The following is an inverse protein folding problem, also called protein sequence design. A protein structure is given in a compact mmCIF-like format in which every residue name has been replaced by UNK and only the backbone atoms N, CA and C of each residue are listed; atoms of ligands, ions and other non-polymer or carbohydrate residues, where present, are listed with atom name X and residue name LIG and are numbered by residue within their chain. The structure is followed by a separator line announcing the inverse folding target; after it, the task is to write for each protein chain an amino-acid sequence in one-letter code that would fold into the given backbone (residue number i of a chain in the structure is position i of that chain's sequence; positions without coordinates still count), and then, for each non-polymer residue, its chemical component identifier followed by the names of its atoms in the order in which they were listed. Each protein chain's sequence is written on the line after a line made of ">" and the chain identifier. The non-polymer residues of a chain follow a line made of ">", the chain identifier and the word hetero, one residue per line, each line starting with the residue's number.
data_IF_033988040270
#
_entry.id   IF_033988040270
#
_cell.length_a   1.000
_cell.length_b   1.000
_cell.length_c   1.000
_cell.angle_alpha   90.00
_cell.angle_beta   90.00
_cell.angle_gamma   90.00
#
_symmetry.space_group_name_H-M   'P 1'
#
loop_
_entity.id
_entity.type
_entity.pdbx_description
1 polymer ?
#
# COMPACT_ATOMS: atom_id res chain seq x y z
N UNK A 1 14.72 23.32 -9.53
CA UNK A 1 14.34 23.12 -10.30
C UNK A 1 15.13 21.41 -9.95
N UNK A 2 14.58 20.63 -9.39
CA UNK A 2 15.12 19.52 -9.77
C UNK A 2 14.75 18.60 -11.28
N UNK A 3 15.86 18.57 -11.50
CA UNK A 3 15.95 17.64 -12.99
C UNK A 3 15.80 16.41 -12.69
N UNK A 4 14.87 15.83 -13.19
CA UNK A 4 14.17 14.42 -13.30
C UNK A 4 14.71 13.43 -14.20
N UNK A 5 14.32 12.18 -14.42
CA UNK A 5 14.93 11.32 -15.54
C UNK A 5 13.68 11.98 -16.66
N UNK A 6 12.67 12.29 -16.53
CA UNK A 6 11.39 12.60 -17.62
C UNK A 6 12.32 13.31 -17.96
N UNK A 7 13.51 14.59 -18.06
CA UNK A 7 14.29 15.31 -18.97
C UNK A 7 14.97 14.71 -20.11
N UNK A 8 15.27 13.29 -19.50
CA UNK A 8 16.17 12.76 -20.53
C UNK A 8 15.64 11.92 -21.74
N UNK A 9 14.24 11.54 -21.49
CA UNK A 9 13.39 11.18 -22.64
C UNK A 9 12.38 12.36 -23.23
N UNK A 10 11.77 13.27 -22.33
CA UNK A 10 11.11 14.13 -23.05
C UNK A 10 11.72 15.41 -23.09
N UNK A 11 11.23 16.49 -24.13
CA UNK A 11 11.69 17.58 -24.64
C UNK A 11 11.15 18.62 -23.20
N UNK A 12 11.33 19.71 -23.24
CA UNK A 12 11.00 20.67 -22.36
C UNK A 12 9.40 21.37 -22.65
N UNK A 13 8.94 20.99 -23.67
CA UNK A 13 7.75 20.49 -23.78
C UNK A 13 6.53 19.53 -23.51
N UNK A 14 7.10 18.37 -23.15
CA UNK A 14 6.55 16.91 -22.47
C UNK A 14 6.56 16.27 -23.87
N UNK A 15 7.25 16.56 -25.11
CA UNK A 15 6.99 15.82 -26.19
C UNK A 15 7.98 14.69 -25.90
N UNK A 16 8.02 13.35 -26.40
CA UNK A 16 9.04 12.08 -26.50
C UNK A 16 10.42 13.39 -27.27
N UNK A 17 12.06 12.76 -27.02
CA UNK A 17 13.15 13.47 -27.22
C UNK A 17 12.83 12.15 -28.56
N UNK A 18 13.01 12.84 -29.81
CA UNK A 18 13.66 12.83 -30.87
C UNK A 18 15.04 12.03 -30.92
N UNK A 19 15.07 10.85 -31.23
CA UNK A 19 16.58 10.56 -31.58
C UNK A 19 16.64 9.94 -33.04
N UNK A 20 17.47 10.59 -33.50
CA UNK A 20 17.49 10.33 -34.95
C UNK A 20 19.04 9.72 -35.65
N UNK A 21 18.86 8.31 -36.36
CA UNK A 21 20.53 8.04 -37.14
C UNK A 21 20.77 9.10 -37.98
N UNK A 22 21.91 9.36 -38.08
CA UNK A 22 22.57 9.90 -38.96
C UNK A 22 23.34 9.12 -39.86
N UNK A 23 22.95 8.48 -40.90
CA UNK A 23 23.67 7.64 -42.13
C UNK A 23 24.72 8.39 -42.47
N UNK A 24 24.95 9.49 -42.69
CA UNK A 24 26.09 10.41 -43.36
C UNK A 24 27.32 9.89 -41.92
N UNK A 25 26.78 10.00 -41.01
CA UNK A 25 28.17 9.85 -39.59
C UNK A 25 28.35 8.66 -39.03
N UNK A 26 27.32 7.96 -39.17
CA UNK A 26 26.68 6.59 -38.90
C UNK A 26 26.92 6.65 -37.36
N UNK A 27 25.97 7.43 -37.00
CA UNK A 27 25.65 7.47 -34.94
C UNK A 27 24.49 8.32 -35.12
N UNK A 28 23.98 7.87 -33.77
CA UNK A 28 22.54 8.18 -33.02
C UNK A 28 22.79 9.83 -32.86
N UNK A 29 22.32 10.50 -33.16
CA UNK A 29 22.02 11.96 -32.63
C UNK A 29 20.76 12.77 -31.98
N UNK A 30 20.73 13.32 -31.27
CA UNK A 30 19.66 14.22 -30.31
C UNK A 30 20.15 15.61 -30.56
N UNK A 31 19.39 16.68 -30.09
CA UNK A 31 19.69 17.84 -29.65
C UNK A 31 19.20 18.25 -28.20
N UNK A 32 20.15 18.93 -27.33
CA UNK A 32 20.24 19.45 -25.93
C UNK A 32 19.08 20.24 -25.87
N UNK A 33 18.70 20.54 -24.80
CA UNK A 33 17.73 22.29 -24.15
C UNK A 33 18.93 23.42 -24.66
N UNK A 34 20.06 23.18 -24.36
CA UNK A 34 21.07 24.23 -25.08
C UNK A 34 21.03 24.05 -26.42
N UNK A 35 20.72 23.44 -27.27
CA UNK A 35 20.79 23.34 -28.57
C UNK A 35 22.03 22.71 -28.88
N UNK A 36 22.79 21.94 -28.33
CA UNK A 36 23.81 21.45 -28.48
C UNK A 36 23.66 19.77 -29.09
N UNK A 37 24.20 19.44 -30.02
CA UNK A 37 24.31 18.09 -30.57
C UNK A 37 24.60 16.90 -30.03
N UNK A 38 24.51 15.96 -29.01
CA UNK A 38 25.02 14.91 -29.10
C UNK A 38 24.74 13.78 -29.82
N UNK A 39 25.89 13.27 -29.89
CA UNK A 39 26.15 11.76 -30.63
C UNK A 39 26.52 10.74 -29.72
N UNK A 40 26.21 9.17 -30.40
CA UNK A 40 26.25 7.94 -30.28
C UNK A 40 26.65 7.31 -31.15
N UNK A 41 27.26 6.08 -31.00
CA UNK A 41 27.80 5.27 -31.75
C UNK A 41 26.65 4.06 -32.20
N UNK A 42 25.57 3.81 -30.46
CA UNK A 42 24.58 3.40 -30.40
C UNK A 42 23.62 4.30 -29.57
N UNK A 43 22.37 3.83 -29.59
CA UNK A 43 21.22 4.38 -29.06
C UNK A 43 21.59 4.32 -27.94
N UNK A 44 21.75 3.36 -26.69
CA UNK A 44 22.72 3.11 -25.92
C UNK A 44 23.48 3.91 -25.25
N UNK A 45 24.71 4.00 -26.03
CA UNK A 45 25.87 5.23 -25.96
C UNK A 45 25.43 6.46 -26.00
N UNK A 46 23.95 6.95 -26.54
CA UNK A 46 23.63 8.48 -26.78
C UNK A 46 22.44 8.79 -25.35
N UNK A 47 21.88 7.85 -24.85
CA UNK A 47 21.45 7.86 -23.56
C UNK A 47 22.30 7.88 -22.51
N UNK A 48 23.06 6.87 -22.61
CA UNK A 48 24.28 7.26 -21.51
C UNK A 48 24.69 8.59 -21.14
N UNK A 49 24.55 9.17 -22.40
CA UNK A 49 25.58 10.57 -22.37
C UNK A 49 24.49 11.78 -22.16
N UNK A 50 22.96 10.95 -22.49
CA UNK A 50 22.10 12.15 -21.78
C UNK A 50 22.13 11.81 -20.63
N UNK A 51 21.89 10.68 -19.70
CA UNK A 51 21.89 11.03 -18.49
C UNK A 51 23.45 11.65 -17.80
N UNK A 52 24.59 11.44 -18.46
CA UNK A 52 25.32 12.12 -17.92
C UNK A 52 25.58 13.83 -17.92
N UNK A 53 24.91 14.19 -18.96
CA UNK A 53 24.48 15.59 -19.07
C UNK A 53 23.06 16.09 -18.23
N UNK A 54 22.27 15.33 -17.39
CA UNK A 54 21.21 15.75 -16.94
C UNK A 54 21.81 15.53 -14.99
N UNK A 55 22.67 15.27 -15.13
CA UNK A 55 23.71 14.87 -14.07
C UNK A 55 22.82 13.40 -13.02
N UNK A 56 22.13 12.83 -14.32
CA UNK A 56 21.53 11.57 -13.65
C UNK A 56 22.05 10.07 -14.31
N UNK A 57 23.27 9.87 -13.62
CA UNK A 57 24.18 9.14 -13.83
C UNK A 57 23.19 7.78 -13.51
N UNK A 58 22.25 7.23 -13.97
CA UNK A 58 22.21 5.66 -13.72
C UNK A 58 23.19 4.80 -14.12
N UNK A 59 24.31 5.08 -12.67
CA UNK A 59 25.48 4.41 -12.55
C UNK A 59 24.72 2.80 -12.12
N UNK A 60 24.02 2.68 -11.83
CA UNK A 60 23.52 0.97 -11.43
C UNK A 60 22.17 0.69 -12.31
N UNK A 61 22.15 0.28 -13.61
CA UNK A 61 21.35 -0.23 -14.44
C UNK A 61 21.11 -2.14 -13.68
N UNK A 62 21.35 -2.31 -12.44
CA UNK A 62 20.65 -3.44 -11.84
C UNK A 62 19.57 -3.48 -11.51
N UNK A 63 19.08 -4.96 -11.31
CA UNK A 63 17.16 -4.81 -11.01
C UNK A 63 17.26 -4.03 -9.86
N UNK A 64 18.18 -4.17 -8.61
CA UNK A 64 18.13 -3.49 -7.86
C UNK A 64 18.00 -1.88 -7.76
N UNK A 65 19.01 -1.39 -8.42
CA UNK A 65 19.19 0.01 -8.67
C UNK A 65 17.96 0.51 -9.06
N UNK A 66 17.24 0.00 -10.30
CA UNK A 66 16.25 0.21 -11.16
C UNK A 66 15.08 0.22 -10.12
N UNK A 67 14.90 -0.71 -8.96
CA UNK A 67 13.96 -0.77 -8.18
C UNK A 67 14.18 0.67 -7.36
N UNK A 68 14.73 0.59 -6.91
CA UNK A 68 15.11 1.66 -5.87
C UNK A 68 14.78 3.35 -6.59
N UNK A 69 14.75 3.75 -7.99
CA UNK A 69 14.55 4.29 -8.57
C UNK A 69 12.98 4.34 -9.12
N UNK A 70 11.94 3.31 -9.39
CA UNK A 70 10.85 2.52 -9.38
C UNK A 70 10.09 3.17 -8.17
N UNK A 71 10.96 2.77 -6.73
CA UNK A 71 10.19 2.80 -5.66
C UNK A 71 10.02 4.34 -5.25
N UNK A 72 10.86 5.04 -5.63
CA UNK A 72 11.23 6.42 -5.48
C UNK A 72 10.25 7.64 -6.32
N UNK A 73 10.05 6.79 -7.44
CA UNK A 73 9.01 7.70 -8.30
C UNK A 73 7.73 6.98 -8.23
N UNK A 74 7.28 6.49 -7.59
CA UNK A 74 6.04 5.68 -6.94
C UNK A 74 5.40 6.22 -5.62
N UNK A 75 6.56 6.75 -4.79
CA UNK A 75 6.41 7.49 -3.82
C UNK A 75 6.37 8.98 -3.33
N UNK A 76 6.84 9.40 -4.92
CA UNK A 76 6.37 11.49 -4.97
C UNK A 76 5.35 11.23 -5.91
N UNK A 77 5.00 10.59 -6.94
CA UNK A 77 3.70 10.93 -7.75
C UNK A 77 2.85 10.17 -7.41
N UNK A 78 2.61 9.16 -6.27
CA UNK A 78 1.46 8.62 -6.88
C UNK A 78 0.63 9.11 -4.98
N UNK A 79 1.60 9.48 -4.08
CA UNK A 79 1.21 9.81 -2.96
C UNK A 79 0.71 8.74 -1.81
N UNK A 80 1.57 7.50 -2.23
CA UNK A 80 1.39 6.43 -1.29
C UNK A 80 1.65 6.14 0.01
N UNK A 81 0.85 5.50 0.92
CA UNK A 81 1.15 5.40 2.03
C UNK A 81 2.37 4.55 2.06
N UNK A 82 3.35 5.50 2.87
CA UNK A 82 4.88 5.11 3.68
C UNK A 82 4.78 3.04 4.03
N UNK A 83 3.85 2.53 4.53
CA UNK A 83 3.64 1.23 4.51
C UNK A 83 4.23 0.34 3.74
N UNK A 84 2.84 0.93 2.58
CA UNK A 84 3.20 0.39 1.05
C UNK A 84 4.05 0.26 0.42
N UNK A 85 5.40 1.45 0.38
CA UNK A 85 6.71 1.50 -0.48
C UNK A 85 7.11 0.61 0.69
N UNK A 86 7.02 0.36 2.22
CA UNK A 86 7.95 -0.54 2.94
C UNK A 86 7.56 -2.09 2.64
N UNK A 87 6.32 -2.46 2.42
CA UNK A 87 6.14 -3.82 1.86
C UNK A 87 6.49 -3.99 0.25
N UNK A 88 6.31 -3.40 -0.21
CA UNK A 88 7.29 -3.24 -1.40
C UNK A 88 8.72 -3.71 -1.40
N UNK A 89 9.31 -2.99 -0.46
CA UNK A 89 10.61 -3.66 -0.08
C UNK A 89 10.31 -4.58 0.45
N UNK A 90 10.19 -5.16 1.61
CA UNK A 90 9.83 -6.07 2.13
C UNK A 90 9.80 -7.36 0.72
N UNK A 91 9.09 -6.81 0.28
CA UNK A 91 8.78 -7.86 -0.72
C UNK A 91 9.70 -8.18 -2.01
N UNK A 92 10.59 -7.14 -2.31
CA UNK A 92 11.49 -6.99 -2.83
C UNK A 92 12.69 -7.56 -2.60
N UNK A 93 13.00 -7.50 -1.14
CA UNK A 93 14.12 -7.78 -0.56
C UNK A 93 14.18 -9.61 -0.67
N UNK A 94 13.09 -10.40 -0.44
CA UNK A 94 12.54 -11.53 -0.03
C UNK A 94 12.57 -12.36 -1.30
N UNK A 95 12.37 -11.47 -2.39
CA UNK A 95 12.18 -12.45 -3.41
C UNK A 95 13.11 -12.71 -4.52
N UNK A 96 13.53 -11.53 -4.61
CA UNK A 96 14.31 -10.51 -6.36
C UNK A 96 16.02 -10.44 -5.49
N UNK A 97 16.23 -9.77 -4.49
CA UNK A 97 17.59 -9.30 -4.26
C UNK A 97 18.55 -10.01 -4.53
N UNK A 98 18.53 -11.18 -3.22
CA UNK A 98 19.73 -11.60 -3.29
C UNK A 98 20.10 -13.00 -4.38
N UNK A 99 18.97 -13.25 -5.53
CA UNK A 99 19.60 -13.82 -6.73
C UNK A 99 19.52 -13.28 -8.03
N UNK A 100 18.63 -12.10 -8.22
CA UNK A 100 18.76 -11.75 -9.47
C UNK A 100 18.83 -9.90 -9.32
N UNK A 101 19.27 -9.30 -8.11
CA UNK A 101 19.03 -8.00 -7.63
C UNK A 101 20.28 -7.65 -8.25
N UNK A 102 21.21 -7.87 -8.56
CA UNK A 102 23.15 -7.64 -9.02
C UNK A 102 22.74 -7.83 -10.56
N UNK A 103 21.46 -8.28 -11.02
CA UNK A 103 21.68 -8.46 -12.59
C UNK A 103 21.58 -7.31 -13.24
N UNK A 104 22.22 -6.91 -14.27
CA UNK A 104 22.02 -5.92 -15.53
C UNK A 104 20.41 -6.35 -16.13
N UNK A 105 19.61 -5.41 -15.75
CA UNK A 105 18.06 -5.25 -16.25
C UNK A 105 18.33 -5.70 -18.14
N UNK A 106 19.04 -5.12 -19.03
CA UNK A 106 19.03 -5.37 -20.16
C UNK A 106 19.30 -6.45 -20.50
N UNK A 107 19.98 -7.27 -19.83
CA UNK A 107 20.63 -8.78 -20.22
C UNK A 107 19.09 -9.67 -19.82
N UNK A 108 18.24 -9.39 -19.29
CA UNK A 108 16.67 -10.19 -18.75
C UNK A 108 16.16 -10.62 -19.95
N UNK A 109 16.09 -11.82 -20.04
CA UNK A 109 15.56 -12.09 -20.81
C UNK A 109 13.80 -12.88 -20.75
N UNK A 110 13.33 -12.71 -21.37
CA UNK A 110 11.67 -13.29 -21.12
C UNK A 110 11.95 -14.91 -20.89
N UNK A 111 12.37 -15.53 -21.03
CA UNK A 111 12.82 -16.76 -20.90
C UNK A 111 13.59 -17.27 -19.54
N UNK A 112 14.68 -16.82 -19.31
CA UNK A 112 15.82 -16.45 -18.15
C UNK A 112 14.39 -15.57 -16.91
N UNK A 113 13.80 -14.76 -17.00
CA UNK A 113 12.12 -14.27 -16.23
C UNK A 113 11.66 -15.13 -16.01
N UNK A 114 11.57 -15.85 -16.84
CA UNK A 114 10.46 -17.16 -16.64
C UNK A 114 10.95 -18.41 -15.79
N UNK A 115 12.25 -18.56 -16.13
CA UNK A 115 13.35 -19.63 -15.34
C UNK A 115 13.61 -19.71 -13.90
N UNK A 116 13.94 -18.07 -13.80
CA UNK A 116 14.03 -17.77 -12.33
C UNK A 116 12.78 -17.65 -11.75
N UNK A 117 11.41 -17.27 -11.95
CA UNK A 117 10.03 -17.38 -11.50
C UNK A 117 9.86 -18.87 -10.69
N UNK A 118 10.30 -19.54 -11.91
CA UNK A 118 9.79 -21.29 -11.79
C UNK A 118 10.55 -21.75 -10.80
N UNK A 119 12.04 -21.23 -10.61
CA UNK A 119 12.85 -21.93 -9.67
C UNK A 119 12.61 -21.35 -7.79
N UNK A 120 12.33 -20.23 -8.27
CA UNK A 120 11.88 -19.40 -7.10
C UNK A 120 10.56 -19.47 -6.70
N UNK A 121 9.42 -20.26 -7.44
CA UNK A 121 8.11 -20.78 -6.79
C UNK A 121 8.88 -22.32 -6.21
N UNK A 122 9.23 -22.50 -7.10
CA UNK A 122 9.57 -24.55 -6.74
C UNK A 122 10.26 -24.39 -5.03
N UNK A 123 11.29 -23.38 -4.96
CA UNK A 123 12.47 -23.15 -4.06
C UNK A 123 11.35 -22.55 -2.41
N UNK A 124 10.66 -21.49 -2.94
CA UNK A 124 9.88 -20.57 -1.79
C UNK A 124 8.51 -21.50 -1.28
N UNK A 125 7.85 -21.82 -2.43
CA UNK A 125 6.56 -22.67 -2.14
C UNK A 125 5.35 -21.00 -1.81
N UNK A 126 5.50 -19.81 -2.19
CA UNK A 126 5.18 -18.72 -1.65
C UNK A 126 3.26 -18.97 -1.64
N UNK A 127 2.61 -18.61 -0.60
CA UNK A 127 1.14 -18.61 -0.86
C UNK A 127 0.89 -17.28 -2.20
N UNK A 128 -0.23 -17.60 -2.76
CA UNK A 128 -0.57 -16.82 -3.67
C UNK A 128 -0.78 -15.45 -3.57
N UNK A 129 -0.95 -15.02 -2.69
CA UNK A 129 -0.97 -13.55 -2.72
C UNK A 129 0.36 -12.68 -2.29
N UNK A 130 1.41 -13.66 -2.07
CA UNK A 130 3.11 -13.04 -1.76
C UNK A 130 3.25 -13.10 -3.54
N UNK A 131 3.10 -14.53 -4.29
CA UNK A 131 3.29 -14.38 -5.53
C UNK A 131 3.07 -12.95 -6.34
N UNK A 132 1.82 -12.52 -5.91
CA UNK A 132 0.98 -11.84 -7.08
C UNK A 132 1.65 -9.89 -6.51
N UNK A 133 2.32 -10.29 -5.28
CA UNK A 133 2.76 -9.07 -5.46
C UNK A 133 4.08 -9.10 -5.62
N UNK A 134 5.16 -10.22 -5.42
CA UNK A 134 6.25 -10.35 -6.02
C UNK A 134 6.29 -9.95 -7.44
N UNK A 135 5.35 -10.82 -8.56
CA UNK A 135 5.07 -10.10 -10.00
C UNK A 135 4.84 -8.80 -10.15
N UNK A 136 3.68 -7.88 -9.05
CA UNK A 136 3.98 -6.80 -8.79
C UNK A 136 5.48 -6.01 -8.74
N UNK A 137 5.68 -6.31 -8.00
CA UNK A 137 7.14 -5.78 -8.59
C UNK A 137 8.12 -6.10 -9.12
N UNK A 138 8.42 -7.38 -10.16
CA UNK A 138 8.66 -7.11 -10.94
C UNK A 138 8.21 -6.41 -12.59
N UNK A 139 6.80 -6.20 -12.27
CA UNK A 139 6.36 -4.82 -13.18
C UNK A 139 6.15 -3.81 -13.17
N UNK A 140 6.51 -3.74 -11.53
CA UNK A 140 7.24 -1.71 -10.99
C UNK A 140 8.48 -1.65 -11.92
N UNK A 141 9.77 -2.76 -11.58
CA UNK A 141 10.46 -2.50 -12.05
C UNK A 141 10.49 -2.35 -13.45
N UNK A 142 9.88 -3.33 -14.10
CA UNK A 142 10.41 -3.28 -15.88
C UNK A 142 9.38 -2.16 -16.64
N UNK A 143 8.04 -2.02 -16.18
CA UNK A 143 7.77 -0.64 -16.28
C UNK A 143 8.08 0.54 -16.72
N UNK A 144 8.83 0.57 -14.93
CA UNK A 144 9.49 1.82 -15.25
C UNK A 144 10.75 1.63 -15.75
N UNK A 145 11.71 0.33 -16.10
CA UNK A 145 12.97 0.34 -16.84
C UNK A 145 11.99 0.68 -18.66
N UNK A 146 11.35 -0.04 -18.70
CA UNK A 146 10.39 0.31 -20.30
C UNK A 146 10.16 1.98 -20.67
N UNK A 147 9.65 2.68 -19.51
CA UNK A 147 9.25 3.85 -19.72
C UNK A 147 10.35 4.46 -19.62
N UNK A 148 11.56 4.95 -19.28
CA UNK A 148 12.67 5.72 -19.16
C UNK A 148 13.30 4.68 -20.13
N UNK A 149 12.96 4.24 -21.15
CA UNK A 149 14.02 2.87 -22.57
C UNK A 149 14.87 2.44 -21.79
N UNK A 150 15.56 2.17 -20.50
CA UNK A 150 16.54 1.18 -20.40
C UNK A 150 16.42 0.21 -20.95
N UNK A 151 14.82 -0.89 -21.38
CA UNK A 151 14.52 -1.60 -21.92
C UNK A 151 13.71 -1.57 -23.02
N UNK A 152 13.84 -2.17 -24.21
CA UNK A 152 12.86 -1.92 -25.60
C UNK A 152 11.50 -2.60 -25.08
N UNK A 153 11.28 -3.58 -23.96
CA UNK A 153 10.25 -4.17 -24.17
C UNK A 153 9.87 -5.11 -22.67
N UNK A 154 9.08 -5.01 -21.86
CA UNK A 154 8.55 -5.28 -20.93
C UNK A 154 8.40 -6.88 -20.47
N UNK A 155 9.48 -7.71 -19.96
CA UNK A 155 9.25 -9.12 -20.22
C UNK A 155 8.15 -9.50 -19.35
N UNK A 156 7.42 -9.11 -18.72
CA UNK A 156 6.91 -9.45 -17.36
C UNK A 156 5.64 -10.19 -17.72
N UNK A 157 4.77 -9.19 -18.81
CA UNK A 157 3.46 -10.16 -19.37
C UNK A 157 3.37 -11.97 -19.66
N UNK A 158 4.60 -12.54 -19.98
CA UNK A 158 5.31 -13.52 -20.23
C UNK A 158 5.30 -14.96 -18.87
N UNK A 159 5.18 -14.11 -17.69
CA UNK A 159 5.20 -14.81 -16.67
C UNK A 159 3.49 -14.85 -16.17
N UNK A 160 2.93 -15.75 -16.89
CA UNK A 160 1.88 -16.25 -16.69
C UNK A 160 1.03 -16.24 -15.06
N UNK A 161 0.25 -15.78 -14.66
CA UNK A 161 -0.16 -16.19 -13.30
C UNK A 161 -1.13 -18.01 -13.56
N UNK A 162 -1.50 -18.08 -14.47
CA UNK A 162 -2.37 -19.20 -14.49
C UNK A 162 -0.80 -21.09 -14.69
N UNK A 163 0.00 -20.59 -14.64
CA UNK A 163 1.15 -21.15 -14.71
C UNK A 163 1.43 -21.61 -12.98
N UNK A 164 2.20 -20.25 -12.57
CA UNK A 164 3.22 -20.37 -11.35
C UNK A 164 2.18 -20.53 -10.25
N UNK A 165 0.80 -20.25 -10.07
CA UNK A 165 0.00 -20.03 -9.39
C UNK A 165 -0.57 -21.64 -9.07
N UNK A 166 -0.13 -22.36 -9.53
CA UNK A 166 0.03 -24.34 -9.27
C UNK A 166 0.96 -24.88 -8.36
N UNK A 167 1.73 -24.16 -8.30
CA UNK A 167 2.64 -23.70 -7.33
C UNK A 167 3.03 -23.33 -6.01
N UNK A 168 2.29 -22.11 -5.85
CA UNK A 168 1.82 -22.08 -4.77
C UNK A 168 0.83 -22.68 -3.88
N UNK A 169 1.34 -22.31 -2.22
CA UNK A 169 0.11 -22.70 -1.01
C UNK A 169 -1.16 -21.91 -1.54
N UNK A 170 -1.99 -22.70 -1.57
CA UNK A 170 -3.76 -22.26 -1.21
C UNK A 170 -3.58 -21.70 0.47
N UNK A 171 -3.81 -20.34 0.78
CA UNK A 171 -4.48 -20.23 2.02
C UNK A 171 -5.82 -19.39 2.46
N UNK A 172 -6.54 -19.73 1.48
CA UNK A 172 -7.63 -19.05 1.58
C UNK A 172 -8.58 -19.76 1.70
N UNK A 173 -8.63 -19.82 3.05
CA UNK A 173 -10.29 -19.80 3.99
C UNK A 173 -11.45 -19.84 2.88
N UNK A 174 -11.94 -21.22 2.41
CA UNK A 174 -13.18 -21.11 2.13
C UNK A 174 -14.18 -19.34 2.68
N UNK A 175 -14.88 -18.68 1.57
CA UNK A 175 -15.43 -17.65 1.83
C UNK A 175 -16.71 -17.88 3.25
N UNK A 176 -17.11 -19.24 3.12
CA UNK A 176 -17.84 -18.97 4.21
C UNK A 176 -17.66 -19.53 5.74
N UNK A 177 -15.68 -19.85 5.63
CA UNK A 177 -15.26 -19.31 6.96
C UNK A 177 -14.92 -17.98 7.87
N UNK A 178 -15.24 -17.20 6.42
CA UNK A 178 -14.75 -15.97 7.25
C UNK A 178 -16.05 -14.63 7.29
N UNK A 179 -17.57 -15.66 7.54
CA UNK A 179 -18.10 -15.11 7.91
C UNK A 179 -18.52 -15.41 9.47
N UNK A 180 -19.32 -14.80 10.44
CA UNK A 180 -19.25 -15.05 11.43
C UNK A 180 -20.75 -15.84 11.61
N UNK A 181 -21.19 -16.90 11.98
CA UNK A 181 -22.51 -17.50 12.21
C UNK A 181 -23.67 -16.36 13.07
N UNK A 182 -25.32 -16.43 13.22
CA UNK A 182 -25.13 -15.96 14.39
C UNK A 182 -25.43 -16.12 15.81
N UNK A 183 -24.82 -17.25 15.63
CA UNK A 183 -24.10 -17.84 17.05
C UNK A 183 -23.32 -17.56 17.40
N UNK A 184 -22.13 -17.36 16.54
CA UNK A 184 -21.08 -16.73 17.07
C UNK A 184 -20.57 -15.27 17.42
N UNK A 185 -21.72 -14.75 16.60
CA UNK A 185 -22.19 -12.65 17.05
C UNK A 185 -22.22 -13.52 18.16
N UNK A 186 -23.30 -13.75 18.70
CA UNK A 186 -24.05 -14.29 19.96
C UNK A 186 -22.58 -14.50 20.97
N UNK A 187 -22.02 -15.25 20.97
CA UNK A 187 -20.68 -15.72 21.47
C UNK A 187 -20.26 -14.62 22.04
N UNK A 188 -19.42 -14.02 20.87
CA UNK A 188 -19.04 -12.82 21.03
C UNK A 188 -19.42 -11.91 22.01
N UNK A 189 -20.61 -11.21 21.56
CA UNK A 189 -21.51 -10.45 22.27
C UNK A 189 -21.44 -10.69 23.76
N UNK A 190 -21.91 -11.79 24.18
CA UNK A 190 -21.68 -12.30 25.62
C UNK A 190 -20.53 -12.46 25.79
N UNK A 191 -19.69 -12.61 25.42
CA UNK A 191 -18.07 -12.66 25.73
C UNK A 191 -17.71 -11.71 26.18
N UNK A 192 -18.09 -9.86 25.38
CA UNK A 192 -17.28 -8.77 25.27
C UNK A 192 -18.37 -8.57 26.46
N UNK A 193 -19.40 -8.32 26.77
CA UNK A 193 -20.48 -8.11 27.63
C UNK A 193 -19.90 -8.25 29.26
N UNK A 194 -19.70 -9.65 29.46
CA UNK A 194 -19.03 -10.32 30.27
C UNK A 194 -17.84 -9.65 31.39
N UNK A 195 -17.00 -9.62 29.64
CA UNK A 195 -15.43 -9.05 30.04
C UNK A 195 -15.74 -7.53 30.54
N UNK A 196 -16.36 -6.62 29.98
CA UNK A 196 -17.18 -5.48 30.38
C UNK A 196 -17.43 -4.93 32.08
N UNK A 197 -17.96 -6.18 32.59
CA UNK A 197 -17.91 -5.77 34.13
C UNK A 197 -16.83 -6.63 34.99
N UNK A 198 -15.77 -7.00 34.43
CA UNK A 198 -14.79 -6.74 35.18
C UNK A 198 -14.25 -5.86 35.52
N UNK A 199 -13.52 -6.11 36.72
CA UNK A 199 -13.05 -4.98 38.15
C UNK A 199 -11.80 -4.62 37.43
N UNK A 200 -10.84 -5.13 36.81
CA UNK A 200 -9.62 -4.67 35.47
C UNK A 200 -9.56 -3.60 35.12
N UNK A 201 -11.14 -3.80 34.47
CA UNK A 201 -11.23 -2.26 33.53
C UNK A 201 -11.78 -1.00 34.05
N UNK A 202 -12.49 -1.27 35.23
CA UNK A 202 -12.55 -0.22 36.03
C UNK A 202 -13.79 0.34 35.63
N UNK A 203 -14.63 -0.06 35.18
CA UNK A 203 -16.11 0.22 34.12
C UNK A 203 -15.86 0.91 32.99
N UNK A 204 -14.61 0.32 32.25
CA UNK A 204 -14.37 1.12 31.61
C UNK A 204 -13.43 0.45 30.32
N UNK A 205 -14.61 -0.66 29.50
CA UNK A 205 -13.53 -1.82 28.60
C UNK A 205 -13.96 -1.28 27.38
N UNK A 206 -13.37 0.42 26.84
CA UNK A 206 -13.01 0.69 25.42
C UNK A 206 -13.23 0.05 24.13
N UNK A 207 -12.64 -1.02 24.77
CA UNK A 207 -11.94 -2.03 23.32
C UNK A 207 -13.81 -3.08 23.03
N UNK A 208 -14.29 -3.41 24.55
CA UNK A 208 -15.56 -4.10 24.07
C UNK A 208 -16.20 -3.34 24.01
N UNK A 209 -16.77 -1.90 24.01
CA UNK A 209 -17.52 -0.97 23.29
C UNK A 209 -17.27 -1.18 21.45
N UNK A 210 -16.16 -1.22 21.44
CA UNK A 210 -15.69 -1.07 19.77
C UNK A 210 -16.34 -2.03 19.20
N UNK A 211 -15.70 -3.13 19.90
CA UNK A 211 -16.22 -4.69 18.85
C UNK A 211 -17.79 -4.59 18.63
N UNK A 212 -18.47 -4.35 19.74
CA UNK A 212 -19.95 -4.32 19.41
C UNK A 212 -20.27 -3.31 18.71
N UNK A 213 -19.63 -1.90 18.63
CA UNK A 213 -20.23 -0.95 17.22
C UNK A 213 -20.00 -2.42 15.98
N UNK A 214 -18.49 -2.57 16.46
CA UNK A 214 -17.96 -3.16 15.00
C UNK A 214 -18.96 -4.17 14.25
N UNK A 215 -19.60 -5.10 15.28
CA UNK A 215 -20.79 -6.12 14.87
C UNK A 215 -22.25 -5.61 14.23
N UNK A 216 -22.34 -4.64 14.93
CA UNK A 216 -23.46 -3.69 14.06
C UNK A 216 -23.18 -3.09 13.08
N UNK A 217 -22.19 -2.52 13.03
CA UNK A 217 -22.01 -1.81 11.70
C UNK A 217 -20.66 -1.87 10.62
N UNK A 218 -19.72 -3.12 10.94
CA UNK A 218 -19.04 -3.53 10.01
C UNK A 218 -18.08 -2.11 10.42
N UNK A 219 -17.70 -1.48 10.60
CA UNK A 219 -16.63 -0.36 10.39
C UNK A 219 -15.39 -0.61 11.09
N UNK A 220 -14.32 -0.23 10.28
CA UNK A 220 -13.00 -0.55 9.99
C UNK A 220 -12.36 -0.28 11.25
N UNK A 221 -11.62 -1.16 11.87
CA UNK A 221 -10.65 -0.71 13.25
C UNK A 221 -9.89 1.32 12.98
N UNK A 222 -10.09 1.80 11.74
CA UNK A 222 -9.20 3.17 11.58
C UNK A 222 -10.57 3.79 11.58
N UNK A 223 -11.49 3.37 11.24
CA UNK A 223 -12.82 4.58 11.04
C UNK A 223 -13.14 4.18 12.34
N UNK A 224 -13.22 3.54 13.29
CA UNK A 224 -13.48 3.50 15.03
C UNK A 224 -12.61 4.65 15.86
N UNK A 225 -11.53 4.31 15.29
CA UNK A 225 -10.59 5.18 16.43
C UNK A 225 -10.71 6.73 15.98
N UNK A 226 -11.81 6.93 14.53
CA UNK A 226 -11.65 8.45 13.69
C UNK A 226 -12.79 8.80 14.35
N UNK A 227 -13.74 8.21 14.62
CA UNK A 227 -15.30 8.08 15.05
C UNK A 227 -15.03 9.26 16.30
N UNK A 228 -15.68 10.48 15.30
CA UNK A 228 -15.91 11.44 16.55
C UNK A 228 -17.44 11.82 17.00
N UNK A 229 -17.94 12.37 17.97
CA UNK A 229 -19.40 12.29 18.24
C UNK A 229 -19.72 13.32 17.35
N UNK A 230 -19.46 14.76 16.89
CA UNK A 230 -20.19 14.95 16.16
C UNK A 230 -20.66 14.29 14.73
N UNK A 231 -19.77 13.18 14.13
CA UNK A 231 -20.49 12.22 13.40
C UNK A 231 -21.66 11.43 13.26
N UNK A 232 -21.67 11.17 14.67
CA UNK A 232 -23.23 10.64 15.02
C UNK A 232 -24.60 12.24 14.82
N UNK A 233 -25.02 11.47 14.21
CA UNK A 233 -26.15 12.30 13.77
C UNK A 233 -27.38 11.74 14.07
N UNK A 234 -28.90 11.92 14.39
CA UNK A 234 -29.77 11.45 14.97
C UNK A 234 -30.30 10.56 14.02
N UNK A 235 -29.69 10.08 13.12
CA UNK A 235 -30.54 9.19 11.66
C UNK A 235 -29.39 8.43 11.47
N UNK A 236 -28.05 8.73 11.39
CA UNK A 236 -27.02 8.04 10.80
C UNK A 236 -25.99 8.18 11.41
N UNK A 237 -24.56 7.55 11.31
CA UNK A 237 -23.18 7.35 11.36
C UNK A 237 -23.05 8.39 9.93
N UNK A 238 -22.04 9.52 10.16
CA UNK A 238 -21.21 9.73 9.19
C UNK A 238 -19.49 9.12 9.05
N UNK A 239 -19.30 7.91 8.26
CA UNK A 239 -17.53 7.20 8.17
C UNK A 239 -17.25 8.22 6.94
N UNK A 240 -16.63 9.49 7.73
CA UNK A 240 -15.74 9.81 6.35
C UNK A 240 -14.31 10.07 6.89
N UNK A 241 -13.71 9.43 8.11
CA UNK A 241 -12.19 9.48 8.22
C UNK A 241 -11.62 7.91 8.77
N UNK A 242 -10.17 7.94 8.86
CA UNK A 242 -9.96 6.77 9.26
C UNK A 242 -8.40 7.66 9.96
N UNK A 243 -7.85 6.76 11.20
CA UNK A 243 -6.77 6.39 11.66
C UNK A 243 -5.93 5.67 11.08
N UNK A 244 -4.40 6.59 11.02
CA UNK A 244 -3.57 5.42 10.62
C UNK A 244 -2.43 5.46 10.99
N UNK A 245 -2.18 4.09 11.01
CA UNK A 245 -0.47 4.02 11.87
C UNK A 245 0.31 3.99 11.15
N UNK A 246 1.70 4.63 11.27
CA UNK A 246 2.89 4.44 10.84
C UNK A 246 4.06 4.24 12.07
N UNK A 247 5.09 3.18 11.58
CA UNK A 247 6.27 2.88 12.34
C UNK A 247 7.39 3.29 12.04
N UNK A 248 8.32 4.91 12.33
CA UNK A 248 8.53 5.91 12.37
C UNK A 248 9.32 6.02 13.42
N UNK A 249 10.24 5.83 13.66
CA UNK A 249 11.32 5.97 14.92
C UNK A 249 9.97 5.61 16.51
N UNK A 250 9.10 4.71 16.00
CA UNK A 250 8.11 4.71 16.84
C UNK A 250 6.98 4.33 16.36
N UNK A 251 5.60 4.19 17.21
CA UNK A 251 4.12 4.16 16.48
C UNK A 251 3.90 5.63 16.56
N UNK A 252 3.27 6.20 15.31
CA UNK A 252 2.78 7.60 14.89
C UNK A 252 1.27 7.13 14.38
N UNK A 253 0.43 7.87 14.84
CA UNK A 253 -0.74 7.53 14.48
C UNK A 253 -0.95 9.40 13.61
N UNK A 254 -1.94 8.69 12.53
CA UNK A 254 -2.57 9.97 12.09
C UNK A 254 -4.18 9.93 11.74
N UNK A 255 -4.73 10.87 12.27
CA UNK A 255 -6.09 10.96 11.39
C UNK A 255 -5.82 11.81 10.20
N UNK A 256 -6.97 11.15 9.21
CA UNK A 256 -7.21 11.24 7.81
C UNK A 256 -8.38 11.40 7.41
N UNK A 257 -8.98 12.67 6.83
CA UNK A 257 -10.64 13.06 6.76
C UNK A 257 -11.00 11.98 5.15
N UNK A 258 -10.62 10.84 5.17
CA UNK A 258 -10.69 10.10 4.07
C UNK A 258 -10.95 8.80 4.38
N UNK A 259 -11.53 7.54 3.84
CA UNK A 259 -11.48 6.37 3.85
C UNK A 259 -10.86 6.08 2.94
N UNK A 260 -10.92 4.36 3.02
CA UNK A 260 -10.11 3.55 2.21
C UNK A 260 -10.99 3.26 0.92
N UNK A 261 -12.23 3.63 1.05
CA UNK A 261 -13.31 3.36 -0.53
C UNK A 261 -13.46 4.57 -0.81
N UNK A 262 -12.99 5.87 -0.47
CA UNK A 262 -12.56 7.12 -1.44
C UNK A 262 -11.83 7.86 -2.66
N UNK A 263 -10.89 6.05 -2.58
CA UNK A 263 -9.56 6.46 -3.14
C UNK A 263 -10.32 6.07 -4.95
N UNK A 264 -11.73 6.77 -5.11
CA UNK A 264 -12.59 7.06 -6.63
C UNK A 264 -13.34 6.91 -6.64
N UNK A 265 -14.25 6.85 -5.85
CA UNK A 265 -15.60 7.45 -6.50
C UNK A 265 -17.01 8.25 -4.97
N UNK A 266 -16.52 8.47 -4.15
CA UNK A 266 -17.08 9.48 -3.70
C UNK A 266 -16.42 10.48 -2.49
N UNK A 267 -16.31 11.51 -3.04
CA UNK A 267 -15.82 12.80 -1.75
C UNK A 267 -16.84 12.94 -0.51
N UNK A 268 -16.72 12.43 0.33
CA UNK A 268 -17.81 12.86 1.57
C UNK A 268 -17.99 11.39 2.57
N UNK A 269 -17.60 10.22 2.82
CA UNK A 269 -17.33 9.64 3.21
C UNK A 269 -19.12 8.75 2.66
N UNK A 270 -19.16 7.63 3.84
CA UNK A 270 -20.78 7.05 4.03
C UNK A 270 -21.18 7.53 5.11
N UNK A 271 -22.93 6.99 5.37
CA UNK A 271 -23.56 7.10 6.33
C UNK A 271 -23.79 5.72 6.24
N UNK A 272 -24.16 5.56 7.79
CA UNK A 272 -24.09 4.02 8.27
C UNK A 272 -25.58 4.64 9.01
N UNK A 273 -27.06 3.57 9.00
CA UNK A 273 -28.21 3.91 9.49
C UNK A 273 -28.41 3.72 10.74
N UNK A 274 -28.49 4.35 11.89
CA UNK A 274 -28.57 4.04 13.04
C UNK A 274 -30.07 3.26 13.74
N UNK A 275 -29.66 2.69 13.84
CA UNK A 275 -30.44 1.15 14.40
C UNK A 275 -30.78 1.52 16.06
N UNK A 276 -31.73 0.62 16.64
CA UNK A 276 -31.96 0.92 18.45
C UNK A 276 -30.90 0.12 18.92
N UNK A 277 -30.42 -0.40 18.45
CA UNK A 277 -28.97 -1.15 19.30
C UNK A 277 -27.91 -0.59 19.20
N UNK A 278 -27.72 0.53 18.22
CA UNK A 278 -26.46 1.46 18.20
C UNK A 278 -26.50 2.23 18.56
N UNK A 279 -28.07 2.93 18.84
CA UNK A 279 -28.10 3.94 19.55
C UNK A 279 -28.58 4.02 20.94
N UNK A 280 -28.86 2.88 21.99
CA UNK A 280 -28.59 2.33 23.22
C UNK A 280 -27.16 2.28 23.19
N UNK A 281 -26.14 1.16 22.49
CA UNK A 281 -24.83 1.16 22.30
C UNK A 281 -23.62 2.65 22.63
N UNK A 282 -24.07 3.85 22.35
CA UNK A 282 -23.53 4.96 21.98
C UNK A 282 -24.22 5.88 23.02
N UNK A 283 -25.51 5.51 23.09
CA UNK A 283 -25.71 6.53 25.03
C UNK A 283 -25.40 5.45 26.14
N UNK A 284 -25.28 4.14 25.96
CA UNK A 284 -23.85 3.74 27.37
C UNK A 284 -22.75 4.04 26.90
N UNK A 285 -22.16 4.81 26.28
CA UNK A 285 -20.57 4.76 25.70
C UNK A 285 -20.21 6.22 26.68
N UNK A 286 -21.51 7.26 25.90
CA UNK A 286 -21.67 8.78 26.77
C UNK A 286 -21.90 8.49 28.12
N UNK A 287 -22.70 7.78 28.56
CA UNK A 287 -23.31 7.73 29.89
C UNK A 287 -21.76 7.73 30.57
N UNK A 288 -20.83 6.17 30.26
CA UNK A 288 -20.02 6.20 31.21
C UNK A 288 -19.12 6.82 30.74
N UNK A 289 -18.31 7.76 29.79
CA UNK A 289 -17.58 8.72 29.72
C UNK A 289 -18.12 9.62 30.75
N UNK A 290 -18.91 10.03 30.59
CA UNK A 290 -19.71 11.34 31.64
C UNK A 290 -19.23 10.73 33.24
N UNK A 291 -19.68 9.57 33.32
CA UNK A 291 -19.64 9.58 34.17
C UNK A 291 -17.96 9.03 35.37
N UNK A 292 -17.45 9.10 34.32
CA UNK A 292 -15.78 9.00 34.64
C UNK A 292 -14.83 10.62 34.28
N UNK A 293 -15.73 11.47 34.27
CA UNK A 293 -15.60 13.01 33.96
C UNK A 293 -14.71 13.06 32.53
N UNK A 294 -14.92 11.97 31.35
CA UNK A 294 -13.92 11.86 30.41
C UNK A 294 -14.73 12.65 28.52
N UNK A 295 -13.28 13.99 28.94
CA UNK A 295 -14.01 15.17 27.86
C UNK A 295 -13.78 14.84 26.82
N UNK A 296 -13.79 14.15 25.47
CA UNK A 296 -13.31 13.50 24.60
C UNK A 296 -14.23 13.98 23.04
N UNK A 297 -13.67 14.01 22.19
CA UNK A 297 -14.31 14.97 21.19
C UNK A 297 -14.58 13.30 20.52
N UNK A 298 -13.86 12.43 20.58
CA UNK A 298 -14.43 11.18 19.93
C UNK A 298 -14.74 9.97 20.97
N UNK A 299 -15.71 9.08 20.56
CA UNK A 299 -16.37 8.45 20.58
C UNK A 299 -15.61 7.15 21.36
N UNK A 300 -14.36 6.95 20.58
CA UNK A 300 -13.71 5.83 21.12
C UNK A 300 -11.89 6.36 21.92
N UNK A 301 -12.02 6.76 23.09
CA UNK A 301 -10.80 7.58 23.72
C UNK A 301 -10.37 6.40 25.02
N UNK A 302 -8.89 6.60 25.16
CA UNK A 302 -8.79 6.44 26.81
C UNK A 302 -8.88 6.99 27.66
N UNK A 303 -8.73 7.01 29.18
CA UNK A 303 -8.79 7.79 30.27
C UNK A 303 -7.92 8.69 30.35
N UNK A 304 -6.99 8.60 29.42
CA UNK A 304 -5.93 9.91 29.35
C UNK A 304 -6.28 10.64 28.26
N UNK A 305 -7.42 10.41 27.83
CA UNK A 305 -7.86 11.33 26.58
C UNK A 305 -6.96 11.58 25.31
N UNK A 306 -6.07 11.11 25.16
CA UNK A 306 -5.47 10.67 24.10
C UNK A 306 -6.19 9.41 23.03
N UNK A 307 -5.70 9.60 21.90
CA UNK A 307 -6.18 8.53 20.81
C UNK A 307 -6.40 7.10 21.38
N UNK A 308 -7.30 6.32 21.18
CA UNK A 308 -7.42 5.14 21.38
C UNK A 308 -6.54 4.30 20.34
N UNK A 309 -5.62 4.00 20.95
CA UNK A 309 -5.17 2.29 19.99
C UNK A 309 -5.51 1.43 20.02
N UNK A 310 -6.69 1.02 19.40
CA UNK A 310 -7.34 -0.01 19.08
C UNK A 310 -6.08 -1.11 18.15
N UNK A 311 -5.53 -1.67 19.15
CA UNK A 311 -4.51 -2.80 18.36
C UNK A 311 -4.95 -3.81 17.34
N UNK A 312 -4.78 -3.48 16.38
CA UNK A 312 -5.32 -4.26 15.38
C UNK A 312 -4.74 -6.41 15.58
N UNK A 313 -4.07 -6.59 16.48
CA UNK A 313 -3.71 -7.50 17.05
C UNK A 313 -4.72 -8.09 18.39
N UNK A 314 -5.96 -6.86 18.48
CA UNK A 314 -7.05 -7.53 19.84
C UNK A 314 -8.63 -7.54 18.73
N UNK A 315 -7.82 -8.35 17.88
CA UNK A 315 -9.17 -9.10 16.97
C UNK A 315 -9.61 -10.00 18.08
N UNK A 316 -10.79 -10.22 17.06
CA UNK A 316 -12.04 -11.59 17.70
C UNK A 316 -11.61 -12.60 18.39
N UNK A 317 -10.36 -13.34 17.60
CA UNK A 317 -9.46 -14.56 17.91
C UNK A 317 -9.21 -14.62 19.21
N UNK A 318 -8.69 -13.17 20.08
CA UNK A 318 -8.21 -13.24 20.97
C UNK A 318 -9.03 -12.82 22.10
N UNK A 319 -10.36 -12.70 22.02
CA UNK A 319 -11.20 -13.09 22.90
C UNK A 319 -12.11 -14.09 23.16
N UNK A 320 -11.74 -15.55 22.06
CA UNK A 320 -12.56 -16.44 22.71
C UNK A 320 -11.29 -17.34 23.32
#
# INVERSE_FOLDING_TARGET
>A
MSRGLGDVYKRQDGQPRKIEYKDSKGLYMTILPDKKKIYGKTEEILIDKLFDYYGLAISDVSIAGVFELALAEKQTTQNVNPETIKRDRQTFNRFIISDFGARDIREISKVELRTYTQEMVQRIHPIETAFKAYKGILNLIFAYAMEYGIIKENPVPFVKNAVYLKGCERTKAKAENKILSKEEIDLVTKTVRSRMTQNRYHGYFILGYAILLTVETGMRVGELCALKWDDVKADAIHIHAQQLMYKENGRNYYYVDWTKDEKGFSQGGRRFPITIEIRNLLSEIKSVQDSLGIKSEYVFCNRAVSYTHLRAHETLANLV
#
